data_IF_131942232621
#
_entry.id   IF_131942232621
#
_cell.length_a   1.000
_cell.length_b   1.000
_cell.length_c   1.000
_cell.angle_alpha   90.00
_cell.angle_beta   90.00
_cell.angle_gamma   90.00
#
_symmetry.space_group_name_H-M   'P 1'
#
loop_
_entity.id
_entity.type
_entity.pdbx_description
1 polymer ?
#
# COMPACT_ATOMS: atom_id res chain seq x y z
N UNK A 1 38.53 6.64 -13.92
CA UNK A 1 39.47 6.35 -13.11
C UNK A 1 39.55 7.42 -11.91
N UNK A 2 38.62 8.34 -12.24
CA UNK A 2 38.82 9.49 -11.47
C UNK A 2 37.75 9.59 -9.89
N UNK A 3 36.90 8.85 -9.86
CA UNK A 3 35.98 8.96 -8.80
C UNK A 3 36.86 9.12 -7.36
N UNK A 4 38.03 8.41 -6.65
CA UNK A 4 38.32 8.53 -5.98
C UNK A 4 39.16 10.21 -5.91
N UNK A 5 39.99 10.05 -6.93
CA UNK A 5 40.48 11.57 -6.92
C UNK A 5 39.25 12.71 -6.76
N UNK A 6 38.19 12.59 -7.69
CA UNK A 6 37.25 13.74 -7.31
C UNK A 6 36.81 13.80 -6.02
N UNK A 7 36.76 12.86 -4.92
CA UNK A 7 36.08 12.92 -3.43
C UNK A 7 37.38 13.55 -2.67
N UNK A 8 38.56 13.07 -3.19
CA UNK A 8 39.74 13.79 -2.57
C UNK A 8 39.63 15.47 -2.68
N UNK A 9 39.78 15.78 -3.94
CA UNK A 9 39.75 16.96 -4.13
C UNK A 9 39.34 18.01 -4.09
N UNK A 10 37.68 17.45 -4.40
CA UNK A 10 36.39 18.25 -4.10
C UNK A 10 35.73 18.28 -3.17
N UNK A 11 35.73 17.38 -2.72
CA UNK A 11 34.90 16.71 -0.92
C UNK A 11 35.90 16.92 0.48
N UNK A 12 37.71 16.86 -0.04
CA UNK A 12 38.71 16.97 0.89
C UNK A 12 38.77 16.23 1.97
N UNK A 13 38.05 15.19 1.10
CA UNK A 13 38.37 13.52 2.66
C UNK A 13 39.32 12.90 2.03
N UNK A 14 39.52 12.59 3.84
CA UNK A 14 40.71 11.59 4.03
C UNK A 14 40.61 10.50 3.70
N UNK A 15 41.82 9.54 2.95
CA UNK A 15 41.61 8.10 2.54
C UNK A 15 40.94 6.99 3.54
N UNK A 16 41.04 7.35 4.63
CA UNK A 16 40.10 6.28 5.36
C UNK A 16 38.70 7.05 5.32
N UNK A 17 38.32 8.19 5.49
CA UNK A 17 36.72 8.67 5.48
C UNK A 17 36.13 7.97 4.10
N UNK A 18 37.00 7.66 2.78
CA UNK A 18 36.72 7.44 1.50
C UNK A 18 36.27 6.00 1.64
N UNK A 19 37.31 5.41 2.08
CA UNK A 19 37.41 3.76 2.27
C UNK A 19 35.90 3.28 3.04
N UNK A 20 35.91 4.15 4.22
CA UNK A 20 34.48 3.72 4.92
C UNK A 20 33.24 4.14 4.27
N UNK A 21 33.09 4.99 3.40
CA UNK A 21 32.18 5.47 2.54
C UNK A 21 32.27 4.65 1.49
N UNK A 22 32.86 4.10 0.96
CA UNK A 22 32.83 3.28 -0.05
C UNK A 22 32.26 1.68 0.20
N UNK A 23 32.83 1.30 1.26
CA UNK A 23 32.65 -0.05 1.98
C UNK A 23 30.71 0.31 2.47
N UNK A 24 30.76 1.57 2.72
CA UNK A 24 28.94 1.50 3.12
C UNK A 24 28.38 1.41 1.94
N UNK A 25 28.90 2.31 0.91
CA UNK A 25 27.98 2.28 -0.65
C UNK A 25 28.02 0.35 -1.02
N UNK A 26 28.96 0.08 -0.92
CA UNK A 26 28.84 -1.13 -1.47
C UNK A 26 28.30 -2.40 -0.68
N UNK A 27 27.97 -2.33 0.59
CA UNK A 27 27.09 -3.10 1.27
C UNK A 27 25.68 -2.61 0.79
N UNK A 28 25.32 -1.56 0.24
CA UNK A 28 23.95 -1.24 0.29
C UNK A 28 23.67 -1.75 -1.22
N UNK A 29 24.16 -1.06 -2.30
CA UNK A 29 24.54 -1.90 -3.85
C UNK A 29 24.87 -3.27 -4.09
N UNK A 30 24.96 -3.82 -3.06
CA UNK A 30 25.33 -5.02 -3.40
C UNK A 30 26.43 -6.00 -4.13
N UNK A 31 27.87 -4.76 -3.74
CA UNK A 31 29.31 -4.66 -4.25
C UNK A 31 29.09 -3.86 -5.30
N UNK A 32 27.86 -3.22 -6.03
CA UNK A 32 28.11 -2.35 -7.05
C UNK A 32 28.75 -0.98 -6.56
N UNK A 33 29.41 0.27 -7.35
CA UNK A 33 29.46 1.21 -7.22
C UNK A 33 29.16 2.40 -8.03
N UNK A 34 28.25 2.84 -8.02
CA UNK A 34 27.24 3.54 -9.14
C UNK A 34 28.26 4.96 -8.80
N UNK A 35 28.72 5.76 -9.17
CA UNK A 35 29.37 6.69 -9.46
C UNK A 35 28.09 8.07 -8.62
N UNK A 36 27.40 8.63 -9.22
CA UNK A 36 26.23 9.32 -8.93
C UNK A 36 25.90 8.90 -7.93
N UNK A 37 25.61 7.64 -7.10
CA UNK A 37 25.16 7.46 -5.82
C UNK A 37 26.15 7.02 -4.58
N UNK A 38 27.26 7.22 -4.98
CA UNK A 38 28.62 7.58 -4.42
C UNK A 38 29.15 8.81 -3.55
N UNK A 39 28.65 9.81 -4.73
CA UNK A 39 28.77 10.76 -4.86
C UNK A 39 27.84 11.97 -3.98
N UNK A 40 26.13 11.19 -3.93
CA UNK A 40 25.09 12.11 -3.33
C UNK A 40 25.74 11.23 -1.32
N UNK A 41 25.95 10.31 -1.47
CA UNK A 41 26.37 10.05 -0.21
C UNK A 41 27.68 10.99 0.42
N UNK A 42 28.69 11.16 -0.24
CA UNK A 42 29.78 11.91 0.02
C UNK A 42 29.31 13.34 0.34
N UNK A 43 28.45 13.69 -0.35
CA UNK A 43 27.69 15.31 -0.09
C UNK A 43 26.81 15.36 0.84
N UNK A 44 25.98 14.59 1.65
CA UNK A 44 25.30 14.39 2.73
C UNK A 44 26.39 14.11 3.74
N UNK A 45 27.57 13.42 3.90
CA UNK A 45 28.49 12.90 4.69
C UNK A 45 29.81 14.55 5.46
N UNK A 46 29.50 14.74 4.01
CA UNK A 46 30.34 16.52 4.35
C UNK A 46 29.42 17.42 5.01
N UNK A 47 28.06 17.50 4.79
CA UNK A 47 27.42 18.35 5.21
C UNK A 47 27.26 18.24 7.23
N UNK A 48 27.21 16.40 7.20
CA UNK A 48 27.39 15.61 8.50
C UNK A 48 28.55 16.54 9.39
N UNK A 49 29.15 16.87 8.09
CA UNK A 49 30.99 17.25 9.13
C UNK A 49 31.74 16.15 9.01
N UNK A 50 31.67 15.07 8.55
CA UNK A 50 32.17 13.99 8.66
C UNK A 50 33.85 14.18 8.13
N UNK A 51 34.60 14.14 8.92
CA UNK A 51 36.53 14.43 8.60
C UNK A 51 37.13 13.29 9.10
N UNK A 52 37.36 12.31 10.13
CA UNK A 52 37.42 11.20 10.16
C UNK A 52 36.98 10.14 10.55
N UNK A 53 37.97 8.71 10.00
CA UNK A 53 37.29 7.58 9.43
C UNK A 53 36.76 7.36 10.92
N UNK A 54 37.22 7.37 12.13
CA UNK A 54 36.05 6.89 13.04
C UNK A 54 34.56 7.53 12.80
N UNK A 55 34.42 8.93 12.65
CA UNK A 55 33.44 9.79 12.66
C UNK A 55 32.13 8.95 11.35
N UNK A 56 33.13 8.55 10.10
CA UNK A 56 32.74 8.38 9.40
C UNK A 56 32.32 6.80 9.92
N UNK A 57 32.19 5.73 10.12
CA UNK A 57 32.33 4.58 10.54
C UNK A 57 30.69 4.90 11.34
N UNK A 58 30.93 5.65 12.53
CA UNK A 58 29.74 6.06 13.33
C UNK A 58 28.57 6.50 12.92
N UNK A 59 28.80 7.37 11.44
CA UNK A 59 27.70 7.79 10.81
C UNK A 59 27.21 6.80 10.14
N UNK A 60 27.91 5.54 8.95
CA UNK A 60 27.35 4.55 8.64
C UNK A 60 26.49 3.57 9.64
N UNK A 61 26.95 3.45 10.56
CA UNK A 61 26.40 2.37 11.62
C UNK A 61 25.44 3.27 12.05
N UNK A 62 25.12 4.52 12.20
CA UNK A 62 24.11 5.25 12.67
C UNK A 62 23.03 5.22 11.83
N UNK A 63 23.54 5.43 10.26
CA UNK A 63 22.19 5.75 9.19
C UNK A 63 21.84 3.79 9.15
N UNK A 64 22.77 3.15 9.04
CA UNK A 64 22.41 1.77 9.12
C UNK A 64 21.01 1.20 9.84
N UNK A 65 21.69 1.64 11.67
CA UNK A 65 20.04 1.41 12.87
C UNK A 65 19.06 2.18 12.31
N UNK A 66 18.87 3.39 11.85
CA UNK A 66 17.58 4.12 11.75
C UNK A 66 17.11 3.22 10.71
N UNK A 67 17.56 3.24 9.34
CA UNK A 67 16.89 2.28 8.54
C UNK A 67 16.20 1.16 9.15
N UNK A 68 17.24 0.15 10.00
CA UNK A 68 16.54 -1.34 10.18
C UNK A 68 15.42 -0.53 11.48
N UNK A 69 15.12 0.32 12.37
CA UNK A 69 14.32 0.46 13.19
C UNK A 69 12.74 1.46 12.08
N UNK A 70 13.31 2.10 11.18
CA UNK A 70 12.18 2.57 9.93
C UNK A 70 11.62 1.43 9.16
N UNK A 71 12.41 0.55 9.26
CA UNK A 71 11.68 -0.78 8.40
C UNK A 71 10.89 -1.55 9.36
N UNK A 72 11.22 -1.60 10.66
CA UNK A 72 10.71 -2.23 11.76
C UNK A 72 9.34 -1.41 11.83
N UNK A 73 9.53 -0.60 12.42
CA UNK A 73 8.37 0.14 12.49
C UNK A 73 7.21 0.58 11.04
N UNK A 74 7.45 0.26 9.88
CA UNK A 74 6.49 0.42 8.85
C UNK A 74 6.08 -1.18 9.28
N UNK A 75 6.80 -2.36 9.56
CA UNK A 75 6.09 -3.98 9.47
C UNK A 75 5.35 -3.85 11.04
N UNK A 76 5.48 -2.87 12.05
CA UNK A 76 4.89 -3.17 13.55
C UNK A 76 3.18 -2.30 12.78
N UNK A 77 3.52 -1.04 12.68
CA UNK A 77 2.09 -0.18 11.81
C UNK A 77 1.61 -0.92 10.93
N UNK A 78 1.80 -1.92 9.98
CA UNK A 78 1.45 -3.18 9.06
C UNK A 78 0.93 -3.96 10.24
N UNK A 79 1.01 -4.78 10.69
CA UNK A 79 0.36 -5.88 12.14
C UNK A 79 -0.28 -5.05 12.86
N UNK A 80 -0.43 -3.82 13.33
CA UNK A 80 -1.05 -3.39 13.87
C UNK A 80 -2.31 -2.75 13.14
N UNK A 81 -2.26 -2.54 11.82
CA UNK A 81 -3.46 -2.32 11.00
C UNK A 81 -4.35 -3.45 10.88
N UNK A 82 -3.27 -4.97 10.76
CA UNK A 82 -4.28 -6.25 10.48
C UNK A 82 -4.96 -6.72 11.76
N UNK A 83 -4.59 -6.23 12.73
CA UNK A 83 -4.98 -6.58 14.23
C UNK A 83 -5.79 -5.55 15.09
N UNK A 84 -6.37 -4.16 14.65
CA UNK A 84 -7.15 -3.59 14.91
C UNK A 84 -8.44 -3.65 14.59
N UNK A 85 -9.54 -3.00 15.55
CA UNK A 85 -10.72 -3.82 15.34
C UNK A 85 -11.87 -3.37 14.72
N UNK A 86 -11.05 -3.04 13.94
CA UNK A 86 -11.69 -2.80 12.03
C UNK A 86 -12.24 -4.10 10.93
N UNK A 87 -10.76 -5.00 12.35
CA UNK A 87 -11.75 -6.53 11.29
C UNK A 87 -13.18 -7.11 12.10
N UNK A 88 -12.91 -6.90 13.39
CA UNK A 88 -14.47 -6.88 13.84
C UNK A 88 -16.33 -6.22 13.65
N UNK A 89 -15.85 -5.24 12.28
CA UNK A 89 -16.88 -4.82 12.05
C UNK A 89 -17.71 -5.33 11.24
N UNK A 90 -18.41 -6.63 11.50
CA UNK A 90 -19.43 -6.94 10.75
C UNK A 90 -20.06 -6.15 9.70
N UNK A 91 -19.66 -6.20 8.34
CA UNK A 91 -20.54 -5.24 7.37
C UNK A 91 -22.00 -5.50 7.77
N UNK A 92 -22.71 -4.99 7.77
CA UNK A 92 -24.50 -4.80 7.37
C UNK A 92 -24.38 -5.79 6.33
N UNK A 93 -25.02 -7.08 6.50
CA UNK A 93 -25.18 -7.68 5.53
C UNK A 93 -26.86 -7.50 5.66
N UNK A 94 -26.84 -8.22 3.99
CA UNK A 94 -28.51 -7.52 3.47
C UNK A 94 -29.28 -8.56 4.07
N UNK A 95 -30.20 -8.13 4.24
CA UNK A 95 -31.39 -7.89 4.79
C UNK A 95 -32.26 -9.71 4.93
N UNK A 96 -31.79 -9.50 3.49
CA UNK A 96 -32.20 -10.96 2.87
C UNK A 96 -31.25 -12.38 3.65
N UNK A 97 -30.04 -11.95 3.96
CA UNK A 97 -29.21 -12.88 4.22
C UNK A 97 -29.47 -13.27 6.17
N UNK A 98 -30.44 -12.11 6.83
CA UNK A 98 -30.27 -12.32 8.13
C UNK A 98 -31.70 -12.27 8.44
N UNK A 99 -32.59 -12.05 7.93
CA UNK A 99 -34.30 -12.55 8.09
C UNK A 99 -34.34 -13.83 6.67
N UNK A 100 -34.37 -14.73 6.17
CA UNK A 100 -34.66 -15.26 5.65
C UNK A 100 -35.84 -15.49 5.59
N UNK A 101 -36.69 -15.59 7.10
CA UNK A 101 -38.24 -15.77 6.80
C UNK A 101 -39.10 -15.01 6.34
N UNK A 102 -38.74 -13.08 6.31
CA UNK A 102 -39.60 -12.51 5.75
C UNK A 102 -39.43 -12.45 4.03
N UNK A 103 -38.53 -13.55 3.79
CA UNK A 103 -38.56 -13.28 2.27
C UNK A 103 -38.85 -14.83 1.76
N UNK A 104 -39.06 -15.70 2.47
CA UNK A 104 -40.04 -16.51 2.26
C UNK A 104 -41.14 -16.77 1.19
N UNK A 105 -41.27 -17.29 0.59
CA UNK A 105 -42.28 -17.19 -0.69
C UNK A 105 -43.70 -17.52 0.21
N UNK A 106 -44.58 -16.74 0.60
CA UNK A 106 -45.79 -16.90 1.13
C UNK A 106 -46.80 -17.89 0.20
N UNK A 107 -47.49 -18.86 0.98
CA UNK A 107 -48.19 -19.06 -0.08
C UNK A 107 -49.37 -18.59 -0.59
N UNK A 108 -49.93 -17.86 -1.86
CA UNK A 108 -50.32 -17.22 -2.44
C UNK A 108 -51.81 -17.80 -2.75
N UNK A 109 -53.06 -17.14 -2.20
CA UNK A 109 -54.47 -18.15 -2.42
C UNK A 109 -54.25 -17.80 -3.96
N UNK A 110 -54.05 -19.02 -4.59
CA UNK A 110 -54.36 -19.43 -5.91
C UNK A 110 -55.42 -18.75 -7.09
N UNK A 111 -56.87 -19.04 -6.39
CA UNK A 111 -58.19 -18.83 -6.66
C UNK A 111 -58.15 -17.28 -6.63
N UNK A 112 -57.60 -16.15 -6.03
CA UNK A 112 -57.58 -14.76 -6.21
C UNK A 112 -56.68 -14.15 -7.29
N UNK A 113 -55.16 -14.84 -6.98
CA UNK A 113 -54.69 -14.64 -8.42
C UNK A 113 -55.07 -15.01 -10.06
N UNK A 114 -55.56 -15.96 -9.83
CA UNK A 114 -56.87 -16.40 -11.00
C UNK A 114 -57.66 -15.22 -11.26
N UNK A 115 -58.46 -14.91 -10.33
CA UNK A 115 -59.45 -13.55 -10.91
C UNK A 115 -59.00 -12.91 -11.20
N UNK A 116 -57.62 -12.35 -10.49
CA UNK A 116 -57.06 -10.77 -11.21
C UNK A 116 -56.16 -11.48 -12.08
N UNK A 117 -55.59 -12.78 -12.53
CA UNK A 117 -55.05 -12.74 -14.20
C UNK A 117 -56.67 -12.41 -14.79
N UNK A 118 -57.59 -13.16 -14.74
CA UNK A 118 -58.80 -12.79 -15.63
C UNK A 118 -59.10 -11.33 -15.79
N UNK A 119 -58.96 -10.90 -14.90
CA UNK A 119 -59.58 -9.32 -14.87
C UNK A 119 -58.53 -8.40 -16.10
N UNK A 120 -57.50 -8.64 -15.42
CA UNK A 120 -56.55 -8.18 -16.53
C UNK A 120 -56.37 -8.72 -18.01
N UNK A 121 -56.73 -9.60 -18.05
CA UNK A 121 -56.63 -10.57 -19.32
C UNK A 121 -57.90 -9.56 -20.04
N UNK A 122 -59.02 -9.85 -19.61
CA UNK A 122 -60.51 -8.76 -20.32
C UNK A 122 -60.30 -7.52 -20.12
N UNK A 123 -59.17 -6.67 -19.54
CA UNK A 123 -58.42 -5.54 -20.00
C UNK A 123 -57.57 -5.23 -21.14
N UNK A 124 -57.01 -6.45 -21.31
CA UNK A 124 -56.10 -6.34 -22.73
C UNK A 124 -56.92 -6.25 -23.73
N UNK A 125 -57.57 -7.69 -23.86
CA UNK A 125 -58.84 -7.73 -24.96
C UNK A 125 -59.60 -6.49 -25.24
N UNK A 126 -60.28 -5.76 -24.15
CA UNK A 126 -60.69 -4.27 -24.76
C UNK A 126 -59.57 -3.68 -24.98
N UNK A 127 -58.73 -3.48 -24.87
CA UNK A 127 -57.62 -2.13 -24.36
C UNK A 127 -56.97 -2.75 -26.48
N UNK A 128 -56.74 -4.11 -27.25
CA UNK A 128 -56.81 -4.65 -28.53
C UNK A 128 -57.78 -3.94 -29.16
N UNK A 129 -59.01 -4.15 -28.88
CA UNK A 129 -60.73 -3.78 -29.63
C UNK A 129 -60.75 -2.47 -29.82
N UNK A 130 -60.16 -2.08 -28.80
CA UNK A 130 -60.16 -0.48 -29.06
C UNK A 130 -59.54 0.35 -30.09
N UNK A 131 -58.34 -0.47 -30.03
CA UNK A 131 -57.11 -0.15 -31.20
C UNK A 131 -57.64 -0.33 -32.49
N UNK A 132 -58.79 -1.41 -32.67
CA UNK A 132 -58.89 -1.75 -34.19
C UNK A 132 -59.84 -1.26 -34.92
N UNK A 133 -60.91 0.18 -34.32
CA UNK A 133 -61.78 0.96 -35.22
C UNK A 133 -60.87 2.73 -35.04
#
# INVERSE_FOLDING_TARGET
KDMVEELVQREGFNFGVINILLQYVMQKTDNNLPEKYVYSVASTWKKSGVTDARSAYEKAMEIQKNQEKSKQKRMESYSQNTNGPFYNKKEKQPRWVTHPEEYEQKEEDQEALEKDRAAFLKRLKQKRRAGED
#
